data_IF_360966812123
#
_entry.id   IF_360966812123
#
_cell.length_a   1.000
_cell.length_b   1.000
_cell.length_c   1.000
_cell.angle_alpha   90.00
_cell.angle_beta   90.00
_cell.angle_gamma   90.00
#
_symmetry.space_group_name_H-M   'P 1'
#
loop_
_entity.id
_entity.type
_entity.pdbx_description
1 polymer ?
#
# COMPACT_ATOMS: atom_id res chain seq x y z
N UNK A 1 3.94 9.07 24.42
CA UNK A 1 3.55 8.87 23.16
C UNK A 1 3.89 10.23 22.15
N UNK A 2 4.58 9.30 21.09
CA UNK A 2 4.71 10.77 20.19
C UNK A 2 3.89 11.17 19.19
N UNK A 3 3.16 12.33 19.17
CA UNK A 3 2.05 12.43 18.07
C UNK A 3 2.88 12.53 16.98
N UNK A 4 1.75 11.74 15.89
CA UNK A 4 2.17 12.01 14.22
C UNK A 4 2.16 13.27 14.10
N UNK A 5 2.80 14.24 13.63
CA UNK A 5 1.95 14.93 13.29
C UNK A 5 2.22 15.40 12.17
N UNK A 6 0.95 15.77 11.48
CA UNK A 6 0.58 15.89 10.44
C UNK A 6 1.53 16.66 9.33
N UNK A 7 1.43 16.13 8.17
CA UNK A 7 3.01 16.42 7.03
C UNK A 7 2.62 18.06 7.53
N UNK A 8 3.44 19.49 7.60
CA UNK A 8 3.09 20.80 7.31
C UNK A 8 2.48 21.25 6.18
N UNK A 9 1.72 22.27 5.97
CA UNK A 9 1.65 22.35 4.30
C UNK A 9 2.39 23.27 3.76
N UNK A 10 3.52 23.19 4.46
CA UNK A 10 5.31 23.61 3.93
C UNK A 10 5.40 22.98 3.32
N UNK A 11 5.33 21.52 4.01
CA UNK A 11 5.95 20.27 3.83
C UNK A 11 5.31 19.88 2.32
N UNK A 12 4.24 19.48 2.16
CA UNK A 12 3.10 18.92 1.18
C UNK A 12 3.40 19.77 -0.04
N UNK A 13 3.66 21.26 0.04
CA UNK A 13 3.94 21.63 -1.40
C UNK A 13 5.18 21.88 -1.73
N UNK A 14 5.95 21.53 -0.68
CA UNK A 14 7.40 21.27 -1.16
C UNK A 14 7.71 19.93 -2.17
N UNK A 15 7.12 19.10 -1.73
CA UNK A 15 6.93 17.92 -2.21
C UNK A 15 6.09 17.80 -3.51
N UNK A 16 5.45 18.32 -3.64
CA UNK A 16 4.62 18.74 -4.71
C UNK A 16 5.05 19.94 -6.21
N UNK A 17 5.96 20.63 -5.60
CA UNK A 17 6.73 21.20 -6.28
C UNK A 17 7.87 20.52 -6.44
N UNK A 18 8.35 19.55 -5.80
CA UNK A 18 9.65 19.14 -6.48
C UNK A 18 9.02 18.00 -7.35
N UNK A 19 8.34 17.26 -7.46
CA UNK A 19 7.02 16.82 -8.30
C UNK A 19 6.77 17.20 -9.79
N UNK A 20 6.70 18.10 -10.03
CA UNK A 20 6.24 19.31 -10.86
C UNK A 20 7.71 19.52 -11.17
N UNK A 21 8.79 19.57 -10.81
CA UNK A 21 10.54 19.53 -11.25
C UNK A 21 10.79 18.65 -11.77
N UNK A 22 10.61 17.47 -11.18
CA UNK A 22 11.50 16.43 -11.41
C UNK A 22 11.03 15.28 -12.73
N UNK A 23 10.05 15.59 -13.46
CA UNK A 23 9.83 14.97 -14.30
C UNK A 23 8.90 14.02 -13.98
N UNK A 24 8.55 13.94 -12.73
CA UNK A 24 7.81 12.69 -12.30
C UNK A 24 6.68 12.37 -13.10
N UNK A 25 5.81 13.28 -13.51
CA UNK A 25 4.25 12.85 -14.21
C UNK A 25 4.91 12.06 -15.61
N UNK A 26 6.13 12.63 -16.33
CA UNK A 26 6.84 11.95 -17.39
C UNK A 26 6.77 10.45 -17.19
N UNK A 27 7.88 9.95 -16.37
CA UNK A 27 8.09 9.14 -15.47
C UNK A 27 6.81 8.06 -15.13
N UNK A 28 6.40 8.46 -14.54
CA UNK A 28 4.72 8.31 -14.47
C UNK A 28 3.96 7.09 -15.31
N UNK A 29 3.84 8.36 -16.84
CA UNK A 29 3.17 8.12 -18.25
C UNK A 29 3.98 7.04 -19.10
N UNK A 30 5.22 7.03 -18.62
CA UNK A 30 5.88 5.73 -19.61
C UNK A 30 5.70 4.79 -18.68
N UNK A 31 5.97 4.47 -17.16
CA UNK A 31 5.74 3.44 -16.38
C UNK A 31 4.18 2.83 -16.63
N UNK A 32 3.67 3.40 -16.50
CA UNK A 32 1.90 3.63 -16.74
C UNK A 32 1.60 3.05 -18.30
N UNK A 33 2.30 3.34 -19.30
CA UNK A 33 2.44 2.75 -20.69
C UNK A 33 3.20 1.36 -20.72
N UNK A 34 4.56 1.84 -19.87
CA UNK A 34 4.92 0.20 -19.48
C UNK A 34 4.07 -1.23 -19.36
N UNK A 35 3.84 -0.57 -18.19
CA UNK A 35 2.79 -1.44 -17.47
C UNK A 35 1.79 -2.10 -18.68
N UNK A 36 0.99 -1.04 -18.59
CA UNK A 36 -0.52 -1.60 -19.64
C UNK A 36 0.65 -2.03 -20.71
N UNK A 37 1.14 -2.03 -21.19
CA UNK A 37 1.41 -2.97 -22.75
C UNK A 37 1.92 -4.07 -21.65
N UNK A 38 2.24 -4.23 -20.68
CA UNK A 38 2.80 -5.64 -19.88
C UNK A 38 1.67 -6.50 -19.88
N UNK A 39 0.42 -5.82 -19.29
CA UNK A 39 -0.93 -6.25 -18.80
C UNK A 39 -1.61 -6.78 -20.44
N UNK A 40 -1.44 -5.72 -21.56
CA UNK A 40 -2.01 -6.23 -22.51
C UNK A 40 -1.19 -7.59 -22.97
N UNK A 41 -0.38 -7.83 -22.94
CA UNK A 41 0.49 -8.73 -23.18
C UNK A 41 0.03 -10.11 -22.95
N UNK A 42 -0.19 -9.68 -21.25
CA UNK A 42 -0.58 -10.85 -20.31
C UNK A 42 -1.84 -11.25 -20.30
N UNK A 43 -2.95 -10.73 -21.50
CA UNK A 43 -4.32 -11.27 -21.97
C UNK A 43 -5.10 -10.29 -20.67
N UNK A 44 -4.54 -9.14 -19.88
CA UNK A 44 -5.50 -8.66 -18.83
C UNK A 44 -6.16 -7.32 -19.64
N UNK A 45 -7.42 -7.34 -18.78
CA UNK A 45 -8.53 -6.22 -19.96
C UNK A 45 -7.52 -4.63 -19.17
N UNK A 46 -7.72 -4.37 -20.81
CA UNK A 46 -7.22 -2.72 -20.42
C UNK A 46 -7.95 -1.47 -19.91
N UNK A 47 -9.09 -1.71 -19.42
CA UNK A 47 -9.68 -0.65 -18.46
C UNK A 47 -9.48 -1.44 -17.17
N UNK A 48 -9.14 -2.32 -16.55
CA UNK A 48 -9.08 -2.44 -15.06
C UNK A 48 -7.80 -2.50 -14.97
N UNK A 49 -6.50 -2.81 -16.16
CA UNK A 49 -5.88 -2.20 -15.41
C UNK A 49 -4.92 -0.58 -15.41
N UNK A 50 -5.60 -0.19 -16.39
CA UNK A 50 -6.09 1.68 -16.56
C UNK A 50 -6.36 1.96 -15.01
N UNK A 51 -7.23 1.41 -14.62
CA UNK A 51 -8.33 1.79 -12.93
C UNK A 51 -6.85 1.55 -11.99
N UNK A 52 -6.34 0.26 -11.65
CA UNK A 52 -5.49 -0.02 -10.68
C UNK A 52 -4.16 0.84 -11.17
N UNK A 53 -3.53 0.84 -12.08
CA UNK A 53 -2.64 1.80 -12.17
C UNK A 53 -2.29 3.41 -11.96
N UNK A 54 -3.57 3.67 -12.22
CA UNK A 54 -4.01 5.30 -12.04
C UNK A 54 -4.30 5.60 -10.41
N UNK A 55 -4.90 4.11 -9.69
CA UNK A 55 -4.95 3.78 -8.15
C UNK A 55 -3.37 4.15 -7.39
N UNK A 56 -2.74 3.22 -7.95
CA UNK A 56 -1.37 2.95 -7.38
C UNK A 56 -0.45 4.23 -7.53
N UNK A 57 -0.57 5.31 -8.85
CA UNK A 57 -0.04 6.51 -8.29
C UNK A 57 -0.56 7.61 -7.74
N UNK A 58 -1.59 7.20 -7.76
CA UNK A 58 -2.48 8.18 -6.47
C UNK A 58 -2.47 7.99 -5.06
N UNK A 59 -2.19 6.59 -4.48
CA UNK A 59 -1.84 5.91 -3.31
C UNK A 59 -0.04 6.52 -2.90
N UNK A 60 0.87 6.43 -3.63
CA UNK A 60 2.24 6.91 -3.90
C UNK A 60 2.04 8.34 -3.83
N UNK A 61 1.38 9.06 -4.22
CA UNK A 61 1.53 10.36 -3.99
C UNK A 61 0.66 10.86 -3.02
N UNK A 62 -0.59 9.73 -2.21
CA UNK A 62 -0.89 10.36 -0.65
C UNK A 62 -0.11 10.01 0.09
N UNK A 63 1.46 8.68 0.21
CA UNK A 63 1.95 8.43 0.67
C UNK A 63 1.88 8.69 2.11
N UNK A 64 1.39 7.92 2.91
CA UNK A 64 1.16 7.61 4.55
C UNK A 64 1.34 6.55 5.15
N UNK A 65 1.22 6.39 6.50
CA UNK A 65 1.50 5.05 7.31
C UNK A 65 1.21 3.71 6.74
N UNK A 66 -0.03 3.77 5.97
CA UNK A 66 -0.59 3.04 5.41
C UNK A 66 0.58 2.22 4.43
N UNK A 67 1.47 2.41 3.83
CA UNK A 67 2.19 1.81 2.91
C UNK A 67 3.23 1.43 3.51
N UNK A 68 3.69 1.61 4.68
CA UNK A 68 4.51 1.10 5.73
C UNK A 68 4.30 -0.20 5.94
N UNK A 69 3.14 -0.04 6.56
CA UNK A 69 2.55 -1.15 7.01
C UNK A 69 2.28 -2.35 5.92
N UNK A 70 1.88 -1.66 4.88
CA UNK A 70 1.83 -2.48 3.60
C UNK A 70 2.73 -3.29 3.13
N UNK A 71 3.65 -2.57 2.79
CA UNK A 71 5.46 -3.37 3.14
C UNK A 71 5.65 -4.35 3.94
N UNK A 72 5.20 -4.55 5.32
CA UNK A 72 4.97 -5.14 5.51
C UNK A 72 4.67 -6.39 5.65
N UNK A 73 3.06 -6.44 5.48
CA UNK A 73 2.68 -7.53 4.69
C UNK A 73 2.98 -7.90 3.77
N UNK A 74 2.99 -7.73 2.31
CA UNK A 74 4.19 -7.63 1.43
C UNK A 74 4.86 -8.70 1.80
N UNK A 75 6.03 -8.55 2.20
CA UNK A 75 7.28 -9.01 2.72
C UNK A 75 6.44 -10.32 3.73
N UNK A 76 5.32 -10.37 4.59
CA UNK A 76 5.20 -11.66 5.19
C UNK A 76 4.20 -12.64 4.17
N UNK A 77 3.15 -11.97 3.05
CA UNK A 77 3.00 -12.51 2.32
C UNK A 77 3.68 -13.29 1.19
N UNK A 78 5.16 -12.57 0.99
CA UNK A 78 6.26 -12.92 0.10
C UNK A 78 6.99 -14.57 0.64
N UNK A 79 7.08 -14.36 2.45
CA UNK A 79 7.99 -15.21 2.46
C UNK A 79 7.61 -16.45 2.85
N UNK A 80 6.32 -16.62 3.63
CA UNK A 80 5.24 -17.26 4.31
C UNK A 80 3.58 -17.84 3.44
N UNK A 81 3.69 -16.92 3.01
CA UNK A 81 2.11 -17.24 2.10
C UNK A 81 0.68 -15.98 3.50
N UNK A 82 0.05 -16.89 2.87
CA UNK A 82 -1.32 -16.34 3.81
C UNK A 82 -1.73 -17.04 5.50
N UNK A 83 -0.80 -16.90 6.44
CA UNK A 83 -0.79 -17.26 7.53
C UNK A 83 -1.98 -16.92 8.45
N UNK A 84 -2.84 -18.26 9.32
CA UNK A 84 -4.09 -17.98 10.10
C UNK A 84 -3.22 -17.33 11.07
N UNK A 85 -2.09 -17.06 11.28
CA UNK A 85 -1.43 -15.73 12.85
C UNK A 85 -1.12 -14.30 12.30
N UNK A 86 -1.29 -14.09 10.92
CA UNK A 86 -0.80 -13.06 10.30
C UNK A 86 -1.11 -12.07 10.58
N UNK A 87 -2.55 -11.72 11.42
CA UNK A 87 -2.42 -10.49 12.56
C UNK A 87 -1.82 -10.58 13.89
N UNK A 88 -1.75 -11.95 14.15
CA UNK A 88 -0.98 -11.88 15.74
C UNK A 88 0.81 -11.60 15.39
N UNK A 89 1.35 -11.88 14.19
CA UNK A 89 2.45 -11.34 13.97
C UNK A 89 2.43 -10.15 13.56
N UNK A 90 1.61 -9.11 12.67
CA UNK A 90 1.72 -7.80 12.43
C UNK A 90 1.01 -6.95 13.66
N UNK A 91 0.41 -7.59 14.82
CA UNK A 91 0.43 -7.26 15.87
C UNK A 91 1.91 -6.24 16.49
N UNK A 92 1.75 -4.99 17.09
CA UNK A 92 2.65 -4.01 17.85
C UNK A 92 2.24 -4.03 19.38
N UNK A 93 3.10 -5.46 19.88
CA UNK A 93 2.64 -6.01 20.76
C UNK A 93 3.20 -5.32 22.41
N UNK A 94 3.59 -4.64 21.68
CA UNK A 94 4.26 -3.31 22.88
C UNK A 94 2.91 -2.13 22.94
N UNK A 95 2.28 -1.64 21.94
CA UNK A 95 1.16 -1.15 21.59
C UNK A 95 0.19 -1.59 22.76
N UNK A 96 0.02 -3.15 21.94
CA UNK A 96 -1.07 -3.54 22.67
C UNK A 96 -1.00 -3.78 23.69
N UNK A 97 -0.43 -4.98 24.57
CA UNK A 97 -0.48 -4.78 26.00
C UNK A 97 -0.79 -3.87 26.65
N UNK A 98 -0.50 -2.57 26.05
CA UNK A 98 -0.64 -1.21 27.12
C UNK A 98 -2.06 -0.66 26.84
N UNK A 99 -2.89 -1.46 25.91
CA UNK A 99 -4.74 -1.29 25.70
C UNK A 99 -5.16 -1.56 26.28
N UNK A 100 -6.50 -0.67 26.96
CA UNK A 100 -7.36 -1.67 27.91
C UNK A 100 -7.94 -2.68 26.81
N UNK A 101 -8.88 -3.54 27.62
CA UNK A 101 -9.81 -4.71 26.96
C UNK A 101 -10.81 -4.40 25.45
N UNK A 102 -11.12 -3.07 25.83
CA UNK A 102 -12.18 -2.22 24.65
C UNK A 102 -11.11 -1.62 23.82
N UNK A 103 -10.23 -1.43 23.85
CA UNK A 103 -8.86 -0.81 23.09
C UNK A 103 -8.11 -2.15 21.92
N UNK A 104 -8.22 -3.21 23.05
CA UNK A 104 -7.72 -4.11 22.67
C UNK A 104 -8.55 -4.90 21.63
N UNK A 105 -9.78 -4.58 21.61
CA UNK A 105 -10.61 -5.51 20.14
C UNK A 105 -11.48 -3.98 19.15
N UNK A 106 -10.70 -3.10 19.45
CA UNK A 106 -10.89 -2.26 18.05
C UNK A 106 -9.35 -2.39 17.88
N UNK A 107 -8.69 -2.41 18.37
CA UNK A 107 -7.09 -2.23 17.73
C UNK A 107 -7.56 -3.60 16.69
N UNK A 108 -7.33 -4.62 17.20
CA UNK A 108 -7.51 -6.09 16.31
C UNK A 108 -8.54 -5.85 15.20
N UNK A 109 -10.01 -5.17 15.22
CA UNK A 109 -10.47 -5.33 14.05
C UNK A 109 -9.96 -4.35 13.16
N UNK A 110 -9.29 -2.82 14.03
CA UNK A 110 -8.99 -2.03 12.46
C UNK A 110 -7.67 -2.54 12.42
N UNK A 111 -7.09 -3.47 12.63
CA UNK A 111 -5.47 -4.42 12.31
C UNK A 111 -6.10 -5.40 11.22
N UNK A 112 -7.11 -6.01 11.34
CA UNK A 112 -7.62 -7.28 10.57
C UNK A 112 -8.29 -6.49 9.26
N UNK A 113 -8.90 -5.13 9.14
CA UNK A 113 -9.57 -4.19 7.93
C UNK A 113 -8.29 -4.12 7.32
N UNK A 114 -6.98 -3.48 7.51
CA UNK A 114 -5.92 -2.70 7.35
C UNK A 114 -5.09 -4.21 6.69
N UNK A 115 -5.03 -5.26 7.30
CA UNK A 115 -4.26 -6.63 6.78
C UNK A 115 -5.27 -7.08 5.20
N UNK A 116 -6.86 -6.93 5.50
CA UNK A 116 -7.67 -7.44 4.40
C UNK A 116 -7.30 -6.04 2.89
N UNK A 117 -7.17 -5.31 3.26
CA UNK A 117 -7.25 -3.68 2.25
C UNK A 117 -5.55 -3.96 1.72
N UNK A 118 -4.76 -4.69 2.39
CA UNK A 118 -3.21 -5.09 1.80
C UNK A 118 -3.31 -6.13 1.06
N UNK A 119 -3.81 -7.20 1.42
CA UNK A 119 -4.05 -8.35 0.74
C UNK A 119 -5.13 -7.96 -0.35
N UNK A 120 -5.72 -7.53 -0.42
CA UNK A 120 -6.70 -7.13 -1.65
C UNK A 120 -5.59 -6.62 -2.85
N UNK A 121 -4.85 -5.37 -1.95
CA UNK A 121 -3.68 -4.84 -3.05
C UNK A 121 -3.11 -5.78 -3.31
N UNK A 122 -2.54 -6.83 -2.66
CA UNK A 122 -1.40 -7.47 -3.18
C UNK A 122 -1.66 -8.33 -3.69
N UNK A 123 -2.88 -8.92 -3.97
CA UNK A 123 -3.45 -9.57 -5.10
C UNK A 123 -3.90 -9.14 -6.46
N UNK A 124 -4.38 -8.03 -5.91
CA UNK A 124 -4.21 -7.16 -7.60
C UNK A 124 -3.05 -7.00 -7.87
N UNK A 125 -2.07 -6.97 -7.23
CA UNK A 125 -0.60 -6.75 -7.76
C UNK A 125 -0.30 -8.03 -8.17
N UNK A 126 -0.05 -9.10 -7.89
CA UNK A 126 0.40 -10.29 -8.42
C UNK A 126 -0.76 -10.71 -9.30
N UNK A 127 -1.80 -10.38 -9.77
CA UNK A 127 -2.71 -10.65 -10.78
C UNK A 127 -2.02 -9.21 -12.57
N UNK A 128 -1.93 -8.12 -12.05
CA UNK A 128 -1.25 -7.29 -12.64
C UNK A 128 0.02 -7.37 -13.17
N UNK A 129 0.83 -7.89 -12.19
CA UNK A 129 2.35 -7.48 -12.53
C UNK A 129 2.92 -9.33 -12.79
N UNK A 130 2.10 -10.07 -12.29
CA UNK A 130 2.69 -10.84 -12.91
C UNK A 130 3.76 -12.35 -11.87
N UNK A 131 4.42 -11.70 -10.73
CA UNK A 131 4.77 -11.67 -9.98
C UNK A 131 4.33 -13.30 -9.17
N UNK A 132 4.45 -14.27 -9.58
CA UNK A 132 4.17 -15.65 -8.37
C UNK A 132 4.71 -15.44 -7.82
N UNK A 133 3.92 -15.94 -6.70
CA UNK A 133 4.25 -15.90 -5.31
C UNK A 133 5.03 -17.47 -5.53
#
# INVERSE_FOLDING_TARGET
MPKSQPKSFKSIAKEAKNRLKSGFWENCKEELRGELARAKDAGVNESRAGHYFAGKVTCTIRGGDDDAFYQKVKQLLLAEGEVSDAIGRLTDRAVFDSLSYEEKQRYTLTLSERYLKALERFRRECEYEGRKG
#
